data_IF_215631424925
#
_entry.id   IF_215631424925
#
_cell.length_a   1.000
_cell.length_b   1.000
_cell.length_c   1.000
_cell.angle_alpha   90.00
_cell.angle_beta   90.00
_cell.angle_gamma   90.00
#
_symmetry.space_group_name_H-M   'P 1'
#
loop_
_entity.id
_entity.type
_entity.pdbx_description
1 polymer ?
#
# COMPACT_ATOMS: atom_id res chain seq x y z
N UNK A 1 -23.45 -6.91 -34.02
CA UNK A 1 -23.35 -6.03 -32.68
C UNK A 1 -23.53 -6.02 -31.89
N UNK A 2 -22.58 -5.84 -31.45
CA UNK A 2 -21.80 -6.55 -30.05
C UNK A 2 -22.03 -5.38 -29.01
N UNK A 3 -22.75 -6.49 -28.04
CA UNK A 3 -23.15 -5.60 -26.40
C UNK A 3 -21.87 -5.70 -25.99
N UNK A 4 -20.83 -4.93 -25.06
CA UNK A 4 -20.30 -5.00 -24.30
C UNK A 4 -20.75 -4.02 -23.06
N UNK A 5 -21.28 -5.36 -22.59
CA UNK A 5 -21.63 -4.26 -21.37
C UNK A 5 -20.50 -5.20 -20.37
N UNK A 6 -19.75 -4.10 -20.07
CA UNK A 6 -18.44 -3.97 -19.29
C UNK A 6 -18.20 -2.53 -18.71
N UNK A 7 -18.67 -2.16 -17.50
CA UNK A 7 -18.40 -1.24 -16.54
C UNK A 7 -17.00 -1.09 -16.77
N UNK A 8 -16.11 -0.11 -17.55
CA UNK A 8 -15.43 0.51 -17.89
C UNK A 8 -15.01 1.84 -16.52
N UNK A 9 -14.97 1.26 -15.27
CA UNK A 9 -14.77 2.23 -13.93
C UNK A 9 -13.11 2.44 -14.09
N UNK A 10 -12.62 3.20 -13.87
CA UNK A 10 -11.34 3.89 -13.24
C UNK A 10 -11.35 3.36 -11.83
N UNK A 11 -10.96 2.06 -11.42
CA UNK A 11 -11.14 2.09 -10.19
C UNK A 11 -9.42 2.07 -9.77
N UNK A 12 -9.06 2.92 -8.87
CA UNK A 12 -8.20 3.25 -8.14
C UNK A 12 -8.04 1.76 -7.58
N UNK A 13 -6.85 1.39 -7.38
CA UNK A 13 -7.02 0.09 -6.86
C UNK A 13 -6.26 0.30 -5.62
N UNK A 14 -5.98 0.90 -4.98
CA UNK A 14 -5.73 1.32 -3.73
C UNK A 14 -5.73 2.71 -3.26
N UNK A 15 -6.10 3.04 -1.71
CA UNK A 15 -5.33 3.95 -1.17
C UNK A 15 -3.23 4.29 -0.58
N UNK A 16 -2.75 5.74 -1.36
CA UNK A 16 -1.33 5.25 -0.98
C UNK A 16 -1.46 6.37 0.30
N UNK A 17 -0.75 5.85 1.34
CA UNK A 17 -0.12 7.00 2.20
C UNK A 17 1.41 7.15 1.84
N UNK A 18 1.67 8.83 1.98
CA UNK A 18 2.89 9.05 1.04
C UNK A 18 3.63 9.75 2.31
N UNK A 19 5.23 9.74 2.75
CA UNK A 19 5.54 10.87 3.20
C UNK A 19 5.41 12.28 2.82
N UNK A 20 5.34 13.12 3.32
CA UNK A 20 5.30 14.46 3.02
C UNK A 20 4.55 14.98 1.00
N UNK A 21 3.38 14.23 1.03
CA UNK A 21 2.92 14.15 0.06
C UNK A 21 3.86 14.25 -1.32
N UNK A 22 5.23 13.21 -0.87
CA UNK A 22 6.01 13.01 -2.35
C UNK A 22 5.41 11.35 -2.55
N UNK A 23 5.14 11.56 -4.30
CA UNK A 23 4.66 9.94 -4.80
C UNK A 23 5.92 8.79 -4.65
N UNK A 24 7.11 9.73 -4.67
CA UNK A 24 8.39 9.23 -4.69
C UNK A 24 8.88 8.36 -3.14
N UNK A 25 8.43 9.04 -2.27
CA UNK A 25 7.94 8.51 -0.54
C UNK A 25 6.79 7.35 -0.34
N UNK A 26 6.21 6.42 -0.91
CA UNK A 26 5.28 5.89 -0.36
C UNK A 26 5.43 5.03 0.70
N UNK A 27 4.83 5.01 2.02
CA UNK A 27 5.02 4.38 3.21
C UNK A 27 4.34 3.51 3.28
N UNK A 28 3.32 3.31 2.76
CA UNK A 28 1.79 1.76 2.72
C UNK A 28 1.08 2.10 1.29
N UNK A 29 0.69 1.01 1.47
CA UNK A 29 -0.97 1.04 0.42
C UNK A 29 -1.85 0.31 0.92
N UNK A 30 -2.84 0.73 0.85
CA UNK A 30 -4.27 0.46 1.34
C UNK A 30 -5.04 -0.63 0.29
N UNK A 31 -5.40 -1.36 0.47
CA UNK A 31 -6.34 -2.31 -0.68
C UNK A 31 -7.38 -2.72 0.25
N UNK A 32 -8.37 -1.70 0.33
CA UNK A 32 -9.55 -1.81 1.37
C UNK A 32 -10.73 -2.03 0.03
N UNK A 33 -10.82 -1.74 -1.14
CA UNK A 33 -11.79 -1.81 -1.65
C UNK A 33 -12.73 -3.10 -2.19
N UNK A 34 -12.40 -4.05 -1.51
CA UNK A 34 -12.98 -5.66 -0.76
C UNK A 34 -13.33 -5.91 0.55
N UNK A 35 -13.98 -5.51 0.88
CA UNK A 35 -14.40 -6.05 2.50
C UNK A 35 -13.43 -7.29 3.12
N UNK A 36 -13.64 -8.76 1.65
CA UNK A 36 -12.81 -9.95 2.53
C UNK A 36 -12.07 -9.94 2.07
N UNK A 37 -11.30 -9.13 1.38
CA UNK A 37 -9.80 -9.42 0.70
C UNK A 37 -8.90 -8.02 1.05
N UNK A 38 -9.02 -7.38 2.31
CA UNK A 38 -8.33 -6.15 2.70
C UNK A 38 -6.74 -6.71 2.80
N UNK A 39 -6.11 -5.98 1.96
CA UNK A 39 -4.35 -5.93 1.93
C UNK A 39 -3.67 -5.16 2.43
N UNK A 40 -2.60 -4.98 2.76
CA UNK A 40 -1.70 -3.74 2.96
C UNK A 40 -0.56 -3.94 2.69
N UNK A 41 0.24 -3.19 1.50
CA UNK A 41 1.17 -3.26 0.92
C UNK A 41 2.14 -2.62 1.60
N UNK A 42 3.56 -3.46 1.96
CA UNK A 42 4.26 -2.53 2.73
C UNK A 42 5.55 -2.51 1.98
N UNK A 43 6.59 -1.37 2.15
CA UNK A 43 7.91 -1.62 1.83
C UNK A 43 9.23 -1.51 2.14
N UNK A 44 10.16 -2.34 2.08
CA UNK A 44 11.41 -2.63 2.65
C UNK A 44 12.35 -1.75 1.87
N UNK A 45 13.18 -1.84 2.75
CA UNK A 45 14.75 -1.30 1.62
C UNK A 45 15.72 -1.89 2.11
N UNK A 46 16.61 -2.63 1.40
CA UNK A 46 17.49 -3.22 1.55
C UNK A 46 18.68 -2.90 0.15
N UNK A 47 19.84 -2.11 0.58
CA UNK A 47 20.78 -1.96 0.03
C UNK A 47 20.39 -1.37 -1.36
N UNK A 48 19.56 -0.40 -1.06
CA UNK A 48 19.40 0.44 -2.16
C UNK A 48 18.21 0.14 -3.16
N UNK A 49 17.99 -1.18 -2.75
CA UNK A 49 16.47 -1.84 -3.70
C UNK A 49 14.92 -1.64 -2.67
N UNK A 50 14.24 -1.26 -2.93
CA UNK A 50 12.95 -1.31 -2.80
C UNK A 50 12.30 -2.62 -3.12
N UNK A 51 11.74 -3.48 -1.85
CA UNK A 51 10.96 -4.22 -1.85
C UNK A 51 9.63 -3.95 -1.53
N UNK A 52 8.91 -4.97 -1.94
CA UNK A 52 7.21 -4.90 -1.78
C UNK A 52 6.57 -5.76 -1.74
N UNK A 53 5.52 -6.17 -0.41
CA UNK A 53 5.20 -7.16 -0.18
C UNK A 53 3.59 -6.43 0.25
N UNK A 54 2.98 -7.73 0.06
CA UNK A 54 1.28 -7.39 -0.12
C UNK A 54 0.93 -8.38 1.41
N UNK A 55 0.61 -8.01 2.29
CA UNK A 55 0.26 -9.04 3.17
C UNK A 55 -1.57 -9.16 3.61
N UNK A 56 -2.38 -9.90 3.63
CA UNK A 56 -3.72 -9.71 4.45
C UNK A 56 -4.01 -9.35 5.68
N UNK A 57 -4.85 -8.65 6.10
CA UNK A 57 -5.80 -8.08 7.45
C UNK A 57 -6.84 -8.08 6.91
N UNK A 58 -7.34 -8.53 8.52
CA UNK A 58 -8.52 -8.58 8.62
C UNK A 58 -9.70 -7.76 9.04
N UNK A 59 -8.90 -6.60 9.91
CA UNK A 59 -9.29 -5.60 10.10
C UNK A 59 -8.50 -4.21 10.59
N UNK A 60 -8.78 -3.46 11.09
CA UNK A 60 -8.03 -1.65 10.64
C UNK A 60 -6.86 -2.23 11.66
N UNK A 61 -6.80 -2.92 13.46
CA UNK A 61 -6.20 -3.03 13.86
C UNK A 61 -5.03 -3.75 13.66
N UNK A 62 -4.51 -4.85 12.50
CA UNK A 62 -3.84 -5.64 12.24
C UNK A 62 -2.77 -4.89 11.79
N UNK A 63 -2.89 -3.36 11.35
CA UNK A 63 -1.69 -2.13 10.49
C UNK A 63 -0.95 -2.10 11.84
N UNK A 64 -1.08 -2.28 12.74
CA UNK A 64 -0.26 -2.03 13.79
C UNK A 64 0.53 -3.15 14.34
N UNK A 65 0.36 -4.60 13.63
CA UNK A 65 1.35 -5.33 13.86
C UNK A 65 2.75 -5.57 12.97
N UNK A 66 2.22 -4.56 11.70
CA UNK A 66 3.30 -3.66 10.88
C UNK A 66 4.26 -2.17 11.29
N UNK A 67 3.63 -1.68 12.56
CA UNK A 67 4.37 -0.45 12.75
C UNK A 67 5.97 -0.38 12.98
N UNK A 68 6.47 -1.51 13.07
CA UNK A 68 8.01 -1.05 13.07
C UNK A 68 8.66 -1.33 11.53
N UNK A 69 7.74 -1.85 10.44
CA UNK A 69 7.87 -1.85 9.26
C UNK A 69 7.73 -0.36 8.68
N UNK A 70 6.35 0.15 9.14
CA UNK A 70 6.11 1.42 8.42
C UNK A 70 7.11 2.75 9.18
N UNK A 71 7.75 2.33 10.59
CA UNK A 71 8.69 3.46 10.87
C UNK A 71 9.94 3.17 10.18
N UNK A 72 10.24 2.15 9.48
CA UNK A 72 11.43 1.86 9.22
C UNK A 72 11.41 2.52 7.74
N UNK A 73 10.00 2.22 7.09
CA UNK A 73 10.17 2.55 5.82
C UNK A 73 10.45 4.45 5.99
N UNK A 74 9.85 5.17 6.43
CA UNK A 74 9.75 6.78 7.22
C UNK A 74 11.27 6.93 7.36
N UNK A 75 11.89 6.26 8.43
CA UNK A 75 13.23 6.55 8.84
C UNK A 75 14.02 6.29 7.96
N UNK A 76 13.66 5.36 7.03
CA UNK A 76 14.76 5.42 5.21
C UNK A 76 14.79 6.47 4.76
N UNK A 77 13.58 6.75 4.24
CA UNK A 77 13.56 8.24 3.43
C UNK A 77 13.91 9.59 4.49
N UNK A 78 13.80 9.58 6.10
CA UNK A 78 14.44 11.12 6.30
C UNK A 78 16.00 10.85 6.63
N UNK A 79 16.68 9.97 6.49
CA UNK A 79 18.11 9.65 6.73
C UNK A 79 18.67 9.72 4.49
N UNK A 80 17.91 9.75 3.82
CA UNK A 80 18.55 9.90 2.71
C UNK A 80 17.48 11.51 2.06
#
# INVERSE_FOLDING_TARGET
>A
MFKLWGNFRDKISFCGILLDDNNRKPICRLYFNNPQSKKLELFDYSEDKRQEEKVPIENLNDIFKYSDRLKATVAYYEKK
#
